data_IF_306848790053
#
_entry.id   IF_306848790053
#
_cell.length_a   1.000
_cell.length_b   1.000
_cell.length_c   1.000
_cell.angle_alpha   90.00
_cell.angle_beta   90.00
_cell.angle_gamma   90.00
#
_symmetry.space_group_name_H-M   'P 1'
#
loop_
_entity.id
_entity.type
_entity.pdbx_description
1 polymer ?
#
# COMPACT_ATOMS: atom_id res chain seq x y z
N UNK A 1 -4.39 56.34 11.42
CA UNK A 1 -3.10 55.51 12.32
C UNK A 1 -3.80 54.41 13.56
N UNK A 2 -4.26 53.47 12.81
CA UNK A 2 -5.09 52.58 13.31
C UNK A 2 -3.78 50.91 13.43
N UNK A 3 -3.07 50.47 14.34
CA UNK A 3 -2.54 49.53 14.69
C UNK A 3 -3.58 48.68 15.03
N UNK A 4 -3.39 47.36 14.47
CA UNK A 4 -4.51 46.17 15.49
C UNK A 4 -3.90 45.01 14.05
N UNK A 5 -3.04 44.56 14.75
CA UNK A 5 -2.52 43.15 14.17
C UNK A 5 -3.09 41.99 15.17
N UNK A 6 -3.97 41.22 14.58
CA UNK A 6 -4.60 40.24 14.93
C UNK A 6 -4.07 38.79 14.73
N UNK A 7 -2.75 38.28 15.56
CA UNK A 7 -1.82 37.11 15.75
C UNK A 7 -2.11 35.89 16.43
N UNK A 8 -3.47 35.34 15.72
CA UNK A 8 -3.87 34.35 16.38
C UNK A 8 -3.02 32.91 15.82
N UNK A 9 -2.27 32.62 16.96
CA UNK A 9 -1.42 31.47 17.15
C UNK A 9 -2.45 30.12 17.40
N UNK A 10 -3.02 29.66 16.58
CA UNK A 10 -3.29 28.06 16.47
C UNK A 10 -2.26 27.10 17.17
N UNK A 11 -2.08 27.40 18.44
CA UNK A 11 -1.42 26.02 18.66
C UNK A 11 -1.94 25.02 19.33
N UNK A 12 -1.74 23.38 18.50
CA UNK A 12 -2.64 22.35 19.09
C UNK A 12 -2.26 21.69 19.97
N UNK A 13 -2.73 21.10 21.04
CA UNK A 13 -2.44 20.75 22.53
C UNK A 13 -2.21 19.29 22.33
N UNK A 14 -1.40 18.85 22.33
CA UNK A 14 -1.41 17.15 23.07
C UNK A 14 0.28 16.99 23.08
N UNK A 15 1.11 17.54 23.64
CA UNK A 15 2.39 16.55 24.10
C UNK A 15 2.43 16.14 25.55
N UNK A 16 2.33 14.74 25.74
CA UNK A 16 2.80 14.26 26.65
C UNK A 16 1.96 14.28 27.24
N UNK A 17 2.07 12.52 27.64
CA UNK A 17 2.37 11.22 28.72
C UNK A 17 2.29 10.18 28.64
N UNK A 18 3.62 9.13 28.20
CA UNK A 18 3.31 7.93 28.50
C UNK A 18 2.43 7.47 29.32
N UNK A 19 2.15 5.61 28.91
CA UNK A 19 1.74 4.89 29.66
C UNK A 19 1.62 3.05 28.95
N UNK A 20 3.00 3.27 29.57
CA UNK A 20 4.17 1.60 29.09
C UNK A 20 2.46 0.63 29.74
N UNK A 21 2.17 -0.48 28.77
CA UNK A 21 1.79 -2.27 29.61
C UNK A 21 1.01 -2.43 29.02
N UNK A 22 1.35 -3.24 27.84
CA UNK A 22 0.97 -4.45 27.79
C UNK A 22 2.08 -5.30 26.76
N UNK A 23 3.18 -6.11 26.98
CA UNK A 23 4.28 -7.17 26.62
C UNK A 23 2.81 -8.27 27.02
N UNK A 24 2.32 -8.77 25.98
CA UNK A 24 1.74 -10.13 25.42
C UNK A 24 0.95 -10.31 24.35
N UNK A 25 1.56 -10.25 23.31
CA UNK A 25 1.20 -10.87 22.10
C UNK A 25 1.81 -10.42 20.91
N UNK A 26 3.57 -10.85 20.91
CA UNK A 26 4.97 -10.52 20.44
C UNK A 26 6.05 -11.89 20.00
N UNK A 27 5.24 -12.95 20.50
CA UNK A 27 5.82 -14.50 20.03
C UNK A 27 5.26 -15.46 19.29
N UNK A 28 4.39 -15.12 18.30
CA UNK A 28 3.62 -16.08 17.21
C UNK A 28 3.72 -15.45 15.94
N UNK A 29 4.14 -14.73 15.85
CA UNK A 29 4.13 -13.84 14.02
C UNK A 29 5.51 -13.55 13.45
N UNK A 30 6.20 -14.45 14.09
CA UNK A 30 8.62 -13.98 14.14
C UNK A 30 9.05 -15.01 12.97
N UNK A 31 8.25 -16.24 13.30
CA UNK A 31 9.32 -17.48 13.20
C UNK A 31 8.57 -18.23 11.77
N UNK A 32 7.77 -17.76 10.83
CA UNK A 32 6.91 -18.23 9.86
C UNK A 32 7.28 -17.67 8.62
N UNK A 33 8.55 -17.63 7.88
CA UNK A 33 9.03 -17.38 6.73
C UNK A 33 8.46 -18.12 6.08
N UNK A 34 6.64 -19.07 6.05
CA UNK A 34 5.98 -19.29 5.14
C UNK A 34 4.68 -19.71 5.35
N UNK A 35 3.77 -18.03 5.36
CA UNK A 35 2.27 -18.28 4.59
C UNK A 35 2.25 -16.51 3.92
N UNK A 36 2.94 -16.73 2.76
CA UNK A 36 2.08 -15.97 1.43
C UNK A 36 1.34 -16.61 1.03
N UNK A 37 0.01 -16.28 0.65
CA UNK A 37 -0.92 -17.50 -0.14
C UNK A 37 -0.45 -17.48 -1.53
N UNK A 38 1.15 -18.07 -1.79
CA UNK A 38 1.19 -18.55 -3.38
C UNK A 38 1.06 -19.40 -3.34
N UNK A 39 0.38 -19.62 -4.44
CA UNK A 39 -0.24 -21.02 -5.04
C UNK A 39 1.08 -22.18 -5.18
N UNK A 40 1.07 -22.94 -4.68
CA UNK A 40 1.90 -24.19 -4.67
C UNK A 40 3.06 -24.24 -5.78
N UNK A 41 2.42 -24.63 -7.09
CA UNK A 41 2.79 -24.13 -8.73
C UNK A 41 3.92 -23.12 -8.65
N UNK A 42 3.64 -21.56 -7.90
CA UNK A 42 4.13 -20.99 -7.87
C UNK A 42 5.59 -20.30 -6.96
N UNK A 43 5.65 -21.27 -5.93
CA UNK A 43 6.85 -20.87 -4.81
C UNK A 43 8.39 -20.88 -5.42
N UNK A 44 8.38 -21.40 -6.55
CA UNK A 44 10.18 -22.02 -7.19
C UNK A 44 9.92 -20.80 -8.07
N UNK A 45 9.40 -19.76 -8.64
CA UNK A 45 9.70 -18.77 -8.81
C UNK A 45 10.60 -17.31 -8.03
N UNK A 46 9.92 -17.63 -6.54
CA UNK A 46 10.39 -16.84 -5.49
C UNK A 46 11.81 -17.78 -5.19
N UNK A 47 12.75 -16.42 -4.97
CA UNK A 47 14.60 -17.09 -4.62
C UNK A 47 14.21 -17.28 -2.95
N UNK A 48 15.47 -18.11 -2.47
CA UNK A 48 14.89 -18.78 -0.95
C UNK A 48 15.05 -17.13 0.09
N UNK A 49 15.97 -16.21 -0.05
CA UNK A 49 16.32 -14.98 -0.20
C UNK A 49 15.54 -14.19 0.11
N UNK A 50 14.25 -14.65 -0.75
CA UNK A 50 13.32 -13.09 -1.04
C UNK A 50 12.96 -12.12 0.03
N UNK A 51 13.26 -12.97 1.73
CA UNK A 51 12.67 -12.02 2.55
C UNK A 51 13.74 -10.88 2.70
N UNK A 52 14.84 -11.09 2.17
CA UNK A 52 16.14 -10.57 2.43
C UNK A 52 16.15 -9.60 1.35
N UNK A 53 15.60 -9.66 -0.11
CA UNK A 53 15.50 -8.73 -1.60
C UNK A 53 14.24 -8.12 -0.62
N UNK A 54 13.42 -8.40 -0.64
CA UNK A 54 12.24 -7.63 -0.36
C UNK A 54 12.55 -6.18 1.06
N UNK A 55 13.39 -7.36 1.78
CA UNK A 55 13.73 -5.81 2.81
C UNK A 55 14.69 -4.68 2.64
N UNK A 56 15.37 -5.17 1.67
CA UNK A 56 16.96 -4.47 0.73
C UNK A 56 15.78 -3.00 -0.29
N UNK A 57 14.64 -4.02 -1.26
CA UNK A 57 13.74 -2.85 -1.87
C UNK A 57 13.13 -1.95 -1.24
N UNK A 58 12.51 -2.40 0.15
CA UNK A 58 11.14 -1.82 0.98
C UNK A 58 11.76 -1.26 2.17
N UNK A 59 13.09 -1.29 2.77
CA UNK A 59 13.79 -0.12 3.86
C UNK A 59 14.98 0.37 3.40
N UNK A 60 15.49 -0.48 2.46
CA UNK A 60 16.97 0.03 2.02
C UNK A 60 16.70 1.18 0.83
N UNK A 61 16.32 0.94 -0.31
CA UNK A 61 16.34 1.63 -1.47
C UNK A 61 15.19 2.38 -1.64
N UNK A 62 14.06 2.22 -1.15
CA UNK A 62 12.60 3.30 -0.53
C UNK A 62 12.67 3.82 0.58
N UNK A 63 13.46 3.31 1.44
CA UNK A 63 13.84 4.23 2.61
C UNK A 63 12.61 4.11 3.16
N UNK A 64 11.71 2.78 3.25
CA UNK A 64 10.27 2.53 3.93
C UNK A 64 9.21 3.88 3.42
N UNK A 65 9.78 3.79 1.99
CA UNK A 65 8.47 4.81 1.22
C UNK A 65 7.71 4.29 -0.03
N UNK A 66 6.28 4.22 -0.61
CA UNK A 66 5.80 3.72 -1.40
C UNK A 66 7.20 4.59 -2.54
N UNK A 67 7.53 3.66 -3.39
CA UNK A 67 8.22 4.12 -4.83
C UNK A 67 7.04 5.19 -5.65
N UNK A 68 5.70 4.85 -5.43
CA UNK A 68 5.28 5.47 -6.26
C UNK A 68 4.06 6.52 -5.77
N UNK A 69 4.15 6.65 -4.61
CA UNK A 69 3.06 7.99 -3.36
C UNK A 69 3.64 8.37 -2.17
N UNK A 70 5.21 7.68 -2.07
CA UNK A 70 5.84 8.67 -0.71
C UNK A 70 5.17 8.16 0.41
N UNK A 71 3.99 7.34 0.43
CA UNK A 71 3.79 7.42 1.94
C UNK A 71 4.17 6.23 2.84
N UNK A 72 4.67 6.71 4.03
CA UNK A 72 5.52 6.26 4.98
C UNK A 72 4.95 4.77 5.33
N UNK A 73 5.97 3.66 5.73
CA UNK A 73 5.59 2.62 5.80
C UNK A 73 5.45 2.37 7.66
N UNK A 74 4.30 1.62 7.80
CA UNK A 74 3.91 1.69 9.66
C UNK A 74 3.31 2.80 9.90
N UNK A 75 3.08 3.69 9.72
CA UNK A 75 2.13 4.98 9.64
C UNK A 75 0.80 5.08 9.57
N UNK A 76 0.08 5.76 9.99
CA UNK A 76 -1.62 5.75 10.20
C UNK A 76 -1.16 6.96 9.05
N UNK A 77 -2.09 7.14 8.25
CA UNK A 77 -2.37 8.25 7.18
C UNK A 77 -4.17 8.08 6.58
N UNK A 78 -4.08 9.60 7.19
CA UNK A 78 -5.59 10.32 6.34
C UNK A 78 -5.77 10.60 4.58
N UNK A 79 -7.12 9.99 4.32
CA UNK A 79 -7.16 10.09 3.03
C UNK A 79 -8.15 10.14 2.99
N UNK A 80 -8.66 10.69 1.56
CA UNK A 80 -9.72 11.15 1.13
C UNK A 80 -10.67 9.61 0.20
N UNK A 81 -9.92 8.78 0.20
CA UNK A 81 -10.55 7.40 -0.53
C UNK A 81 -10.22 7.38 -2.04
N UNK A 82 -10.03 8.87 -2.97
CA UNK A 82 -9.94 8.91 -4.15
C UNK A 82 -8.17 8.75 -4.42
N UNK A 83 -7.36 8.98 -3.69
CA UNK A 83 -6.31 8.70 -3.81
C UNK A 83 -5.46 9.66 -2.92
N UNK A 84 -5.64 10.80 -2.47
CA UNK A 84 -5.30 12.57 -2.18
C UNK A 84 -5.07 11.93 -0.88
N UNK A 85 -4.31 12.14 0.16
CA UNK A 85 -3.67 11.80 1.23
C UNK A 85 -2.98 13.15 1.65
N UNK A 86 -3.02 13.00 3.48
CA UNK A 86 -2.32 14.10 3.99
C UNK A 86 -1.00 13.55 4.38
N UNK A 87 0.25 14.31 3.81
CA UNK A 87 1.49 14.33 4.31
C UNK A 87 1.44 14.70 5.52
N UNK A 88 1.76 14.20 7.07
CA UNK A 88 2.05 15.02 8.32
C UNK A 88 3.25 15.62 8.71
N UNK A 89 4.16 14.64 8.08
CA UNK A 89 5.51 15.23 8.16
C UNK A 89 6.05 16.61 7.68
N UNK A 90 5.27 16.76 6.13
CA UNK A 90 5.46 17.82 5.62
C UNK A 90 4.71 18.48 5.32
N UNK A 91 3.41 18.79 6.32
CA UNK A 91 2.41 19.03 6.58
C UNK A 91 1.15 20.07 5.45
N UNK A 92 1.14 18.83 4.27
CA UNK A 92 0.49 19.41 3.00
C UNK A 92 0.03 17.77 2.55
N UNK A 93 -1.50 18.41 1.62
CA UNK A 93 -1.92 17.58 1.22
C UNK A 93 -1.09 17.05 -0.38
N UNK A 94 -1.13 15.55 -0.47
CA UNK A 94 -0.62 15.14 -1.42
C UNK A 94 -1.88 14.14 -2.94
N UNK A 95 -1.66 14.26 -3.90
CA UNK A 95 -2.84 12.96 -4.76
C UNK A 95 -1.77 11.73 -5.44
N UNK A 96 -2.84 10.92 -5.63
CA UNK A 96 -2.32 9.20 -5.56
C UNK A 96 -1.04 9.08 -6.01
N UNK A 97 -0.50 9.93 -6.67
CA UNK A 97 1.16 9.41 -7.29
C UNK A 97 1.86 10.39 -5.91
N UNK A 98 1.48 11.05 -5.11
CA UNK A 98 2.54 11.52 -3.95
C UNK A 98 2.91 12.99 -4.47
N UNK A 99 2.31 13.73 -5.52
CA UNK A 99 2.99 15.09 -5.76
C UNK A 99 1.78 16.08 -5.07
N UNK A 100 2.09 17.56 -4.83
CA UNK A 100 1.67 18.28 -3.83
C UNK A 100 0.39 19.12 -4.36
N UNK A 101 -0.39 18.82 -3.99
CA UNK A 101 -1.78 19.40 -3.99
C UNK A 101 -2.48 20.22 -3.23
N UNK A 102 -3.17 21.33 -3.34
CA UNK A 102 -4.25 21.94 -2.84
C UNK A 102 -5.41 21.54 -2.35
N UNK A 103 -6.42 21.63 -1.64
CA UNK A 103 -7.71 20.82 -1.77
C UNK A 103 -8.48 22.64 -1.90
N UNK A 104 -9.20 22.14 -2.78
CA UNK A 104 -9.99 22.95 -3.02
C UNK A 104 -11.16 23.66 -1.92
N UNK A 105 -11.48 24.95 -1.77
CA UNK A 105 -12.11 25.56 -0.32
C UNK A 105 -13.42 24.51 -0.92
N UNK A 106 -14.15 24.71 0.84
CA UNK A 106 -15.69 23.53 0.33
C UNK A 106 -15.52 22.25 0.51
N UNK A 107 -14.38 21.38 0.07
CA UNK A 107 -14.21 20.17 0.12
C UNK A 107 -14.59 19.53 1.56
N UNK A 108 -15.69 18.50 2.05
CA UNK A 108 -15.62 18.52 3.24
C UNK A 108 -14.56 17.01 3.51
N UNK A 109 -13.45 17.62 3.66
CA UNK A 109 -12.43 16.87 4.53
C UNK A 109 -12.91 16.05 5.81
N UNK A 110 -13.64 16.59 6.69
CA UNK A 110 -14.16 16.08 7.90
C UNK A 110 -15.16 14.61 7.51
N UNK A 111 -16.09 15.05 7.28
CA UNK A 111 -17.36 13.69 6.36
C UNK A 111 -16.29 12.70 5.17
N UNK A 112 -15.13 13.07 4.95
CA UNK A 112 -14.70 12.50 3.91
C UNK A 112 -13.43 11.27 4.28
N UNK A 113 -12.89 11.85 5.07
CA UNK A 113 -11.69 11.75 5.45
C UNK A 113 -11.64 10.37 6.53
N UNK A 114 -10.69 9.16 5.87
CA UNK A 114 -10.49 7.95 5.96
C UNK A 114 -9.21 7.32 6.89
N UNK A 115 -8.36 7.01 7.43
CA UNK A 115 -7.64 6.64 7.90
C UNK A 115 -6.90 5.12 7.38
N UNK A 116 -5.56 4.59 7.20
CA UNK A 116 -5.10 3.67 6.43
C UNK A 116 -4.01 3.42 7.49
N UNK A 117 -3.21 2.53 7.90
CA UNK A 117 -2.34 1.63 8.51
C UNK A 117 -1.42 1.15 7.35
N UNK A 118 -0.55 2.03 6.98
CA UNK A 118 0.32 1.94 5.63
C UNK A 118 1.43 0.80 5.79
N UNK A 119 1.34 -0.36 5.33
CA UNK A 119 1.85 -1.72 4.80
C UNK A 119 2.94 -1.26 3.64
N UNK A 120 3.95 -1.42 3.44
CA UNK A 120 5.04 -1.71 2.36
C UNK A 120 4.48 -3.34 2.14
N UNK A 121 4.65 -3.58 0.59
CA UNK A 121 5.51 -4.65 0.06
C UNK A 121 6.06 -4.50 -1.14
N UNK A 122 7.00 -5.82 -1.54
CA UNK A 122 7.81 -5.69 -2.70
C UNK A 122 6.84 -5.81 -3.87
N UNK A 123 7.20 -5.48 -5.52
CA UNK A 123 6.06 -5.87 -6.16
C UNK A 123 7.33 -5.74 -7.79
N UNK A 124 6.61 -7.05 -8.23
CA UNK A 124 7.56 -7.05 -9.72
C UNK A 124 6.91 -5.67 -10.66
N UNK A 125 7.52 -5.16 -11.35
CA UNK A 125 6.92 -4.11 -12.22
C UNK A 125 6.17 -4.87 -13.35
N UNK A 126 6.93 -6.03 -14.16
CA UNK A 126 6.34 -6.31 -15.03
C UNK A 126 5.06 -7.64 -14.57
N UNK A 127 4.74 -8.10 -13.71
CA UNK A 127 4.23 -9.23 -13.45
C UNK A 127 4.56 -10.46 -13.67
N UNK A 128 5.96 -10.43 -13.75
CA UNK A 128 6.84 -11.97 -13.66
C UNK A 128 7.24 -12.12 -12.73
N UNK A 129 6.58 -13.32 -11.88
CA UNK A 129 7.34 -13.34 -10.39
C UNK A 129 8.91 -14.24 -10.46
N UNK A 130 9.52 -14.17 -11.79
CA UNK A 130 10.80 -14.71 -11.81
C UNK A 130 11.70 -13.95 -12.20
N UNK A 131 11.33 -12.54 -12.36
CA UNK A 131 12.31 -11.40 -13.03
C UNK A 131 12.70 -11.21 -11.46
N UNK A 132 13.66 -11.32 -10.88
CA UNK A 132 13.61 -10.63 -9.30
C UNK A 132 14.99 -9.56 -9.88
N UNK A 133 15.29 -8.99 -10.75
CA UNK A 133 16.30 -7.58 -10.88
C UNK A 133 16.02 -6.67 -10.03
N UNK A 134 16.88 -6.27 -9.41
CA UNK A 134 16.51 -5.04 -8.68
C UNK A 134 15.94 -3.82 -9.13
N UNK A 135 16.47 -3.47 -10.54
CA UNK A 135 15.07 -2.54 -11.37
C UNK A 135 13.90 -2.87 -11.61
N UNK A 136 13.13 -4.26 -11.43
CA UNK A 136 12.10 -4.79 -11.46
C UNK A 136 11.47 -4.87 -10.44
N UNK A 137 12.31 -4.62 -9.40
CA UNK A 137 11.19 -4.81 -8.08
C UNK A 137 10.61 -3.16 -7.45
N UNK A 138 9.76 -3.30 -6.88
CA UNK A 138 9.03 -1.78 -6.49
C UNK A 138 8.54 -2.16 -5.12
N UNK A 139 8.74 -0.73 -3.73
CA UNK A 139 8.28 -1.03 -3.06
C UNK A 139 6.79 0.01 -3.09
N UNK A 140 6.24 -0.80 -2.78
CA UNK A 140 4.13 -0.35 -2.58
C UNK A 140 3.68 -0.45 -2.03
N UNK A 141 3.09 0.64 -1.40
CA UNK A 141 1.87 0.54 -0.79
C UNK A 141 0.48 -0.67 -1.00
N UNK A 142 -0.49 -0.49 -0.19
CA UNK A 142 -1.33 -1.60 -0.46
C UNK A 142 -2.18 -0.97 -1.13
N UNK A 143 -2.58 0.33 -1.68
CA UNK A 143 -3.31 0.97 -2.35
C UNK A 143 -2.52 1.02 -3.78
N UNK A 144 -1.33 1.02 -3.98
CA UNK A 144 -0.54 1.65 -5.40
C UNK A 144 -0.30 -0.20 -5.78
N UNK A 145 0.10 -0.74 -4.80
CA UNK A 145 -0.10 -2.41 -4.87
C UNK A 145 -0.97 -2.85 -5.65
N UNK A 146 -2.50 -2.57 -5.57
CA UNK A 146 -3.57 -2.88 -5.65
C UNK A 146 -3.91 -2.33 -7.05
N UNK A 147 -3.67 -1.16 -7.45
CA UNK A 147 -3.62 -0.30 -8.54
C UNK A 147 -2.75 -1.72 -10.03
N UNK A 148 -1.83 -1.66 -8.94
CA UNK A 148 -0.53 -2.10 -10.29
C UNK A 148 -1.01 -3.19 -10.75
N UNK A 149 -1.85 -4.20 -9.59
CA UNK A 149 -1.50 -5.70 -10.00
C UNK A 149 -3.61 -6.03 -10.85
N UNK A 150 -3.80 -4.20 -10.51
CA UNK A 150 -5.81 -4.76 -11.26
C UNK A 150 -5.68 -5.27 -12.92
N UNK A 151 -4.61 -5.05 -13.38
CA UNK A 151 -5.16 -5.49 -15.02
C UNK A 151 -4.67 -6.90 -15.11
N UNK A 152 -3.60 -6.87 -14.27
CA UNK A 152 -3.20 -8.97 -14.64
C UNK A 152 -4.25 -9.42 -13.72
N UNK A 153 -4.45 -8.66 -12.90
CA UNK A 153 -5.78 -9.68 -11.76
C UNK A 153 -7.45 -9.76 -12.87
N UNK A 154 -7.53 -8.61 -13.67
CA UNK A 154 -8.16 -9.11 -14.58
C UNK A 154 -7.94 -10.07 -15.81
N UNK A 155 -6.84 -9.44 -16.69
CA UNK A 155 -6.47 -10.86 -17.40
C UNK A 155 -6.63 -12.14 -17.17
N UNK A 156 -5.94 -12.66 -15.96
CA UNK A 156 -6.06 -14.35 -14.93
C UNK A 156 -7.57 -14.21 -14.45
N UNK A 157 -8.25 -13.25 -13.90
CA UNK A 157 -9.41 -14.05 -14.18
C UNK A 157 -10.64 -13.79 -15.33
N UNK A 158 -10.01 -13.79 -16.25
CA UNK A 158 -10.84 -13.29 -17.47
C UNK A 158 -10.41 -14.67 -18.17
N UNK A 159 -8.99 -15.42 -18.17
CA UNK A 159 -8.59 -16.34 -18.39
C UNK A 159 -9.06 -17.55 -18.06
N UNK A 160 -9.26 -17.19 -16.00
CA UNK A 160 -9.90 -18.39 -15.77
C UNK A 160 -11.77 -18.66 -16.30
N UNK A 161 -12.58 -17.85 -16.20
CA UNK A 161 -14.09 -17.24 -16.82
C UNK A 161 -13.47 -18.63 -17.99
N UNK A 162 -12.73 -17.86 -19.04
CA UNK A 162 -13.06 -18.57 -20.66
C UNK A 162 -12.86 -20.31 -20.57
N UNK A 163 -11.49 -20.20 -19.55
CA UNK A 163 -11.02 -22.14 -19.70
C UNK A 163 -12.65 -22.84 -18.75
N UNK A 164 -13.27 -22.20 -18.02
CA UNK A 164 -14.70 -22.95 -17.35
C UNK A 164 -15.75 -22.81 -18.36
N UNK A 165 -15.65 -22.05 -19.35
CA UNK A 165 -16.96 -21.72 -20.27
C UNK A 165 -16.58 -23.39 -21.34
N UNK A 166 -15.44 -23.34 -21.97
CA UNK A 166 -14.88 -23.74 -23.02
C UNK A 166 -15.03 -25.04 -22.40
N UNK A 167 -14.48 -25.72 -21.41
CA UNK A 167 -14.80 -27.25 -20.74
C UNK A 167 -16.89 -27.40 -20.55
N UNK A 168 -17.16 -26.34 -20.26
CA UNK A 168 -18.94 -26.52 -20.45
C UNK A 168 -19.17 -26.74 -21.80
N UNK A 169 -18.87 -26.03 -22.60
CA UNK A 169 -19.13 -26.32 -24.42
C UNK A 169 -18.66 -27.44 -24.73
N UNK A 170 -17.64 -28.03 -24.07
CA UNK A 170 -17.06 -29.12 -25.00
C UNK A 170 -17.96 -30.41 -24.33
N UNK A 171 -17.83 -30.78 -23.20
CA UNK A 171 -18.28 -31.56 -22.21
C UNK A 171 -19.84 -31.67 -21.78
N UNK A 172 -20.79 -31.05 -22.04
CA UNK A 172 -22.04 -30.96 -21.61
C UNK A 172 -21.97 -30.54 -19.87
N UNK A 173 -20.52 -29.58 -19.66
CA UNK A 173 -20.35 -29.45 -18.03
C UNK A 173 -21.71 -28.63 -17.05
N UNK A 174 -21.30 -28.61 -16.09
CA UNK A 174 -22.60 -27.85 -15.18
C UNK A 174 -22.95 -27.28 -15.53
N UNK A 175 -22.83 -25.94 -16.55
CA UNK A 175 -23.33 -24.81 -17.13
C UNK A 175 -23.92 -25.43 -18.22
N UNK A 176 -24.25 -26.31 -19.28
CA UNK A 176 -24.87 -27.02 -19.83
C UNK A 176 -26.43 -26.66 -19.87
#
# INVERSE_FOLDING_TARGET
>A
TVTGDASVTCRWPWATREGALRLRFLHSWWHSAAVMPIRPEHRFFYPIDWRELSMAIRFGRAQGRCESCGRPHGQMVYHLGDGRWWDAEAGRWRDGWGRRIRIRSGTDILGRARQTHVVLAAAHRDHDTANNADANLAAFCQRCHMIHDRPEHQRRRRRTLFRRKAMGDLFGGPYA
#
